data_IF_058204897217
#
_entry.id   IF_058204897217
#
_cell.length_a   1.000
_cell.length_b   1.000
_cell.length_c   1.000
_cell.angle_alpha   90.00
_cell.angle_beta   90.00
_cell.angle_gamma   90.00
#
_symmetry.space_group_name_H-M   'P 1'
#
loop_
_entity.id
_entity.type
_entity.pdbx_description
1 polymer ?
#
# COMPACT_ATOMS: atom_id res chain seq x y z
N UNK A 1 33.59 19.85 -30.22
CA UNK A 1 34.23 20.16 -29.84
C UNK A 1 33.15 21.11 -29.52
N UNK A 2 32.57 21.03 -28.09
CA UNK A 2 32.08 22.79 -27.40
C UNK A 2 32.80 24.19 -27.21
N UNK A 3 32.25 25.26 -26.90
CA UNK A 3 32.92 26.27 -27.21
C UNK A 3 34.04 26.80 -25.94
N UNK A 4 34.26 25.30 -24.93
CA UNK A 4 35.15 25.54 -23.81
C UNK A 4 36.45 24.09 -24.45
N UNK A 5 36.67 23.68 -25.89
CA UNK A 5 37.61 22.74 -26.16
C UNK A 5 37.19 21.57 -25.00
N UNK A 6 36.53 21.13 -24.09
CA UNK A 6 36.14 20.04 -23.77
C UNK A 6 35.30 18.63 -24.80
N UNK A 7 36.11 17.46 -24.63
CA UNK A 7 35.48 16.47 -25.56
C UNK A 7 34.17 16.09 -24.44
N UNK A 8 33.33 16.37 -25.40
CA UNK A 8 31.85 15.84 -24.84
C UNK A 8 31.39 14.63 -24.82
N UNK A 9 31.89 13.37 -25.79
CA UNK A 9 31.81 12.33 -26.08
C UNK A 9 32.08 11.09 -24.61
N UNK A 10 32.85 11.57 -23.88
CA UNK A 10 32.34 10.55 -22.27
C UNK A 10 31.42 10.88 -21.69
N UNK A 11 30.74 12.06 -21.80
CA UNK A 11 29.47 12.51 -20.62
C UNK A 11 28.36 11.91 -21.65
N UNK A 12 28.35 11.84 -22.97
CA UNK A 12 27.17 11.08 -24.00
C UNK A 12 27.16 9.71 -23.83
N UNK A 13 28.46 9.19 -23.66
CA UNK A 13 28.69 7.63 -23.21
C UNK A 13 28.16 7.61 -22.08
N UNK A 14 28.39 8.28 -21.45
CA UNK A 14 27.99 7.69 -19.60
C UNK A 14 26.54 8.46 -19.65
N UNK A 15 25.53 8.91 -20.13
CA UNK A 15 24.08 9.13 -20.52
C UNK A 15 24.02 8.09 -21.31
N UNK A 16 23.90 7.56 -22.22
CA UNK A 16 23.56 6.38 -23.45
C UNK A 16 23.65 5.26 -22.41
N UNK A 17 25.25 5.40 -21.56
CA UNK A 17 24.75 3.62 -20.88
C UNK A 17 24.17 3.95 -19.57
N UNK A 18 23.78 5.17 -19.01
CA UNK A 18 22.70 4.85 -17.62
C UNK A 18 21.55 4.96 -18.51
N UNK A 19 20.73 5.59 -19.54
CA UNK A 19 19.69 5.21 -20.42
C UNK A 19 19.52 3.70 -20.80
N UNK A 20 20.25 2.99 -21.22
CA UNK A 20 20.62 2.13 -21.15
C UNK A 20 20.28 1.02 -20.35
N UNK A 21 20.86 1.13 -19.44
CA UNK A 21 20.73 0.62 -17.78
C UNK A 21 18.93 0.60 -17.07
N UNK A 22 18.66 1.88 -17.31
CA UNK A 22 17.15 2.38 -17.00
C UNK A 22 16.13 1.25 -17.71
N UNK A 23 16.37 1.73 -19.20
CA UNK A 23 15.89 0.91 -20.00
C UNK A 23 15.43 -0.65 -19.56
N UNK A 24 16.86 -1.38 -19.57
CA UNK A 24 16.63 -2.83 -19.27
C UNK A 24 15.72 -3.14 -18.19
N UNK A 25 16.03 -2.17 -16.81
CA UNK A 25 15.78 -2.81 -15.34
C UNK A 25 14.44 -2.16 -15.89
N UNK A 26 13.76 -1.19 -16.68
CA UNK A 26 12.27 -1.39 -16.69
C UNK A 26 11.79 -2.06 -17.76
N UNK A 27 11.88 -2.74 -18.32
CA UNK A 27 11.97 -3.81 -18.93
C UNK A 27 11.51 -5.45 -18.11
N UNK A 28 13.07 -5.20 -17.46
CA UNK A 28 12.83 -6.63 -16.45
C UNK A 28 12.08 -6.41 -15.64
N UNK A 29 11.53 -4.89 -14.69
CA UNK A 29 10.70 -5.03 -13.45
C UNK A 29 9.09 -5.23 -14.35
N UNK A 30 8.59 -4.71 -15.44
CA UNK A 30 7.42 -5.22 -16.13
C UNK A 30 7.23 -6.53 -16.46
N UNK A 31 8.51 -7.55 -16.95
CA UNK A 31 8.24 -8.51 -17.40
C UNK A 31 8.42 -9.92 -15.81
N UNK A 32 8.63 -9.21 -14.84
CA UNK A 32 8.26 -9.48 -13.10
C UNK A 32 7.02 -9.31 -12.65
N UNK A 33 7.17 -8.33 -12.97
CA UNK A 33 5.52 -7.65 -13.06
C UNK A 33 3.98 -8.53 -13.39
N UNK A 34 4.56 -8.58 -14.70
CA UNK A 34 3.55 -9.41 -15.40
C UNK A 34 3.66 -11.10 -14.66
N UNK A 35 4.96 -11.59 -14.34
CA UNK A 35 4.73 -13.31 -14.12
C UNK A 35 3.86 -12.99 -12.79
N UNK A 36 4.24 -12.00 -11.76
CA UNK A 36 3.71 -12.31 -10.29
C UNK A 36 2.34 -11.73 -10.35
N UNK A 37 1.70 -10.97 -11.23
CA UNK A 37 0.25 -10.95 -11.37
C UNK A 37 -0.47 -12.32 -12.00
N UNK A 38 0.07 -12.81 -12.64
CA UNK A 38 -0.46 -14.48 -13.07
C UNK A 38 -0.14 -15.38 -12.08
N UNK A 39 1.06 -15.55 -11.70
CA UNK A 39 1.08 -15.98 -10.31
C UNK A 39 -0.56 -15.56 -9.25
N UNK A 40 -0.35 -14.65 -8.85
CA UNK A 40 -1.18 -14.23 -8.02
C UNK A 40 -2.68 -14.27 -8.37
N UNK A 41 -3.13 -14.55 -9.69
CA UNK A 41 -4.30 -14.80 -9.74
C UNK A 41 -4.62 -16.44 -10.09
N UNK A 42 -3.60 -16.95 -9.85
CA UNK A 42 -3.43 -18.79 -10.00
C UNK A 42 -3.69 -18.82 -8.27
N UNK A 43 -2.92 -18.35 -7.53
CA UNK A 43 -3.34 -18.54 -6.25
C UNK A 43 -4.29 -18.26 -5.32
N UNK A 44 -4.74 -17.10 -6.09
CA UNK A 44 -6.13 -16.36 -5.37
C UNK A 44 -7.33 -17.47 -5.64
N UNK A 45 -7.16 -17.83 -6.95
CA UNK A 45 -8.40 -19.28 -7.43
C UNK A 45 -8.30 -20.26 -7.01
N UNK A 46 -7.32 -20.85 -6.38
CA UNK A 46 -6.92 -21.75 -5.21
C UNK A 46 -7.35 -21.57 -4.33
N UNK A 47 -6.98 -20.64 -3.70
CA UNK A 47 -7.64 -19.82 -2.37
C UNK A 47 -9.21 -20.24 -2.38
N UNK A 48 -9.78 -19.67 -3.32
CA UNK A 48 -11.11 -19.25 -3.60
C UNK A 48 -11.85 -20.74 -3.90
N UNK A 49 -11.42 -21.63 -4.30
CA UNK A 49 -12.32 -23.16 -4.56
C UNK A 49 -11.47 -23.65 -2.89
N UNK A 50 -10.67 -23.94 -2.13
CA UNK A 50 -10.38 -24.11 -0.65
C UNK A 50 -11.25 -23.99 0.01
N UNK A 51 -11.57 -22.21 -0.09
CA UNK A 51 -12.46 -21.97 0.75
C UNK A 51 -13.93 -22.34 0.30
N UNK A 52 -14.40 -22.57 -1.04
CA UNK A 52 -15.54 -22.96 -1.63
C UNK A 52 -15.83 -24.73 -0.79
N UNK A 53 -14.83 -25.35 -0.97
CA UNK A 53 -14.78 -26.59 -0.86
C UNK A 53 -15.05 -27.10 0.69
N UNK A 54 -14.32 -26.02 1.49
CA UNK A 54 -14.19 -25.92 2.92
C UNK A 54 -15.86 -25.81 3.76
N UNK A 55 -16.46 -24.61 3.04
CA UNK A 55 -17.86 -24.31 3.05
C UNK A 55 -18.90 -25.94 2.76
N UNK A 56 -18.60 -26.39 1.75
CA UNK A 56 -19.49 -27.51 1.52
C UNK A 56 -19.18 -28.46 2.33
N UNK A 57 -18.01 -28.72 3.08
CA UNK A 57 -17.52 -29.79 4.05
C UNK A 57 -17.81 -29.48 5.22
N UNK A 58 -18.52 -28.13 5.82
CA UNK A 58 -18.18 -27.75 7.41
C UNK A 58 -20.36 -28.11 7.59
N UNK A 59 -20.17 -28.90 9.13
CA UNK A 59 -21.17 -29.16 9.83
C UNK A 59 -22.64 -27.98 9.75
N UNK A 60 -23.59 -28.49 9.50
CA UNK A 60 -24.35 -27.65 9.39
C UNK A 60 -24.93 -26.33 10.77
N UNK A 61 -24.60 -27.43 11.36
CA UNK A 61 -24.15 -26.81 13.04
C UNK A 61 -23.49 -25.36 13.06
N UNK A 62 -22.17 -25.29 12.42
CA UNK A 62 -21.25 -24.33 12.02
C UNK A 62 -21.78 -23.07 10.98
N UNK A 63 -22.36 -23.65 10.27
CA UNK A 63 -23.26 -22.66 8.93
C UNK A 63 -24.26 -21.63 9.55
N UNK A 64 -25.05 -22.43 10.62
CA UNK A 64 -26.19 -21.25 11.14
C UNK A 64 -25.48 -20.44 12.42
N UNK A 65 -24.13 -20.92 12.51
CA UNK A 65 -23.89 -19.97 13.62
C UNK A 65 -22.98 -18.52 13.32
N UNK A 66 -23.32 -17.24 13.80
CA UNK A 66 -23.48 -16.15 13.64
C UNK A 66 -21.60 -15.84 13.36
N UNK A 67 -21.12 -15.95 14.36
CA UNK A 67 -19.89 -15.69 14.25
C UNK A 67 -18.76 -16.58 13.04
N UNK A 68 -19.43 -17.74 13.32
CA UNK A 68 -18.75 -18.64 11.54
C UNK A 68 -19.27 -17.77 10.87
N UNK A 69 -20.29 -17.31 10.25
CA UNK A 69 -20.88 -16.46 9.22
C UNK A 69 -20.24 -15.70 9.24
N UNK A 70 -19.90 -14.40 9.90
CA UNK A 70 -18.65 -13.12 9.86
C UNK A 70 -17.27 -13.34 9.54
N UNK A 71 -16.81 -14.91 10.10
CA UNK A 71 -15.22 -15.38 10.09
C UNK A 71 -15.52 -15.73 8.58
N UNK A 72 -16.34 -16.16 7.60
CA UNK A 72 -16.52 -17.04 6.50
C UNK A 72 -17.01 -15.05 5.38
N UNK A 73 -17.95 -14.48 5.60
CA UNK A 73 -17.32 -12.90 5.24
C UNK A 73 -16.17 -12.08 5.20
N UNK A 74 -15.47 -12.51 6.31
CA UNK A 74 -14.11 -11.98 6.22
C UNK A 74 -13.32 -12.73 5.31
N UNK A 75 -12.93 -14.24 5.18
CA UNK A 75 -12.45 -14.70 4.35
C UNK A 75 -12.85 -14.32 2.69
N UNK A 76 -14.12 -14.37 2.20
CA UNK A 76 -14.78 -13.98 1.40
C UNK A 76 -13.96 -12.74 0.62
N UNK A 77 -13.88 -11.60 1.29
CA UNK A 77 -13.22 -10.31 1.43
C UNK A 77 -12.00 -10.01 1.25
N UNK A 78 -10.96 -11.33 2.34
CA UNK A 78 -9.67 -11.26 1.90
C UNK A 78 -8.97 -12.08 0.60
N UNK A 79 -10.11 -12.34 -0.01
CA UNK A 79 -9.64 -12.90 -1.64
C UNK A 79 -10.50 -12.45 -2.57
N UNK A 80 -11.47 -11.06 -2.22
CA UNK A 80 -12.25 -10.67 -3.57
C UNK A 80 -11.80 -9.22 -4.50
N UNK A 81 -10.73 -9.22 -4.10
CA UNK A 81 -10.13 -8.16 -4.64
C UNK A 81 -8.55 -7.96 -4.96
N UNK A 82 -7.84 -7.57 -6.07
CA UNK A 82 -6.86 -7.07 -6.14
C UNK A 82 -5.76 -6.49 -4.85
N UNK A 83 -6.56 -5.16 -4.75
CA UNK A 83 -6.56 -3.99 -3.71
C UNK A 83 -6.43 -4.27 -2.44
N UNK A 84 -7.41 -5.36 -1.80
CA UNK A 84 -7.67 -5.69 -0.59
C UNK A 84 -6.85 -7.40 -0.04
N UNK A 85 -6.71 -7.40 0.99
CA UNK A 85 -6.07 -8.66 1.72
C UNK A 85 -5.21 -9.10 1.27
N UNK A 86 -5.33 -10.85 0.60
CA UNK A 86 -3.96 -11.65 0.05
C UNK A 86 -3.93 -10.84 -1.06
N UNK A 87 -4.52 -10.16 -1.85
CA UNK A 87 -4.32 -9.70 -3.26
C UNK A 87 -3.34 -8.43 -3.35
N UNK A 88 -3.52 -7.27 -2.57
CA UNK A 88 -2.87 -6.34 -1.35
C UNK A 88 -1.46 -6.65 -1.22
N UNK A 89 -1.41 -7.70 -0.88
CA UNK A 89 -0.13 -8.47 0.06
C UNK A 89 0.99 -8.93 -0.87
N UNK A 90 0.18 -9.89 -1.96
CA UNK A 90 1.29 -10.35 -3.14
C UNK A 90 1.49 -9.41 -3.98
N UNK A 91 0.47 -7.93 -4.75
CA UNK A 91 0.68 -7.25 -5.24
C UNK A 91 2.23 -6.25 -5.04
N UNK A 92 1.90 -6.16 -3.59
CA UNK A 92 3.21 -5.47 -2.74
C UNK A 92 4.09 -5.90 -2.63
N UNK A 93 4.28 -7.16 -2.14
CA UNK A 93 5.78 -8.02 -1.77
C UNK A 93 7.14 -7.37 -3.07
N UNK A 94 6.76 -7.66 -4.27
CA UNK A 94 7.66 -7.07 -5.34
C UNK A 94 8.19 -5.88 -5.21
N UNK A 95 7.03 -4.75 -4.91
CA UNK A 95 7.43 -3.12 -4.33
C UNK A 95 8.32 -3.19 -3.14
N UNK A 96 7.78 -3.87 -2.66
CA UNK A 96 8.65 -4.23 -1.22
C UNK A 96 9.86 -4.30 -1.08
N UNK A 97 10.11 -5.53 -1.85
CA UNK A 97 11.38 -6.42 -2.13
C UNK A 97 12.62 -4.64 -2.81
N UNK A 98 12.00 -4.22 -3.58
CA UNK A 98 12.45 -3.26 -4.53
C UNK A 98 13.10 -2.04 -3.73
N UNK A 99 11.65 -1.42 -2.92
CA UNK A 99 12.22 -0.15 -2.02
C UNK A 99 12.72 -0.67 -1.04
N UNK A 100 13.34 -1.88 -0.38
CA UNK A 100 13.96 -2.25 0.70
C UNK A 100 15.81 -2.33 0.01
N UNK A 101 16.08 -3.17 -0.96
CA UNK A 101 17.36 -2.50 -1.51
C UNK A 101 17.63 -1.19 -1.83
N UNK A 102 16.46 -0.04 -2.40
CA UNK A 102 16.63 1.25 -2.69
C UNK A 102 17.27 1.83 -1.26
N UNK A 103 16.27 1.34 -0.04
CA UNK A 103 16.56 1.96 1.09
C UNK A 103 17.85 1.63 1.76
N UNK A 104 17.92 0.22 1.64
CA UNK A 104 19.70 0.25 1.99
C UNK A 104 20.84 0.55 1.44
N UNK A 105 20.65 0.37 0.03
CA UNK A 105 21.98 1.65 -0.86
C UNK A 105 21.49 2.86 -0.34
N UNK A 106 20.44 3.41 -0.71
CA UNK A 106 20.37 5.02 0.42
C UNK A 106 21.31 5.37 1.35
N UNK A 107 21.13 4.20 2.19
CA UNK A 107 21.50 4.32 3.88
C UNK A 107 23.19 4.02 3.72
N UNK A 108 23.66 3.33 2.71
CA UNK A 108 24.64 2.79 2.63
C UNK A 108 25.60 4.20 2.37
N UNK A 109 24.89 4.69 1.68
CA UNK A 109 25.49 6.24 0.67
C UNK A 109 25.41 7.07 1.43
N UNK A 110 24.50 7.51 2.31
CA UNK A 110 24.21 8.51 3.48
C UNK A 110 25.47 8.08 4.86
N UNK A 111 25.66 6.79 4.93
CA UNK A 111 26.57 6.60 6.25
C UNK A 111 28.22 6.52 6.13
N UNK A 112 28.34 6.81 3.97
CA UNK A 112 29.79 7.15 3.91
C UNK A 112 30.04 8.74 3.77
N UNK A 113 28.95 9.40 4.39
CA UNK A 113 28.82 10.71 4.29
C UNK A 113 28.88 10.93 6.06
N UNK A 114 28.36 10.47 6.66
CA UNK A 114 27.97 10.57 8.14
C UNK A 114 27.48 9.37 8.80
N UNK A 115 27.82 8.90 9.84
CA UNK A 115 26.92 7.86 10.47
C UNK A 115 26.18 8.24 11.48
N UNK A 116 25.98 9.58 12.01
CA UNK A 116 25.03 10.41 12.58
C UNK A 116 23.88 10.55 12.15
N UNK A 117 24.13 11.30 10.85
CA UNK A 117 22.47 11.07 10.14
C UNK A 117 22.34 9.87 10.33
N UNK A 118 22.72 8.85 9.75
CA UNK A 118 22.43 6.91 9.66
C UNK A 118 21.32 7.23 10.71
N UNK A 119 21.52 7.65 11.96
CA UNK A 119 21.40 7.32 13.19
C UNK A 119 20.29 8.06 13.74
N UNK A 120 19.85 9.33 13.22
CA UNK A 120 18.69 10.34 13.44
C UNK A 120 17.60 9.93 12.29
N UNK A 121 18.21 9.31 10.80
CA UNK A 121 17.39 8.80 10.03
C UNK A 121 16.27 7.55 10.72
N UNK A 122 17.35 6.77 11.58
CA UNK A 122 16.74 5.71 11.91
C UNK A 122 15.61 5.70 12.84
N UNK A 123 15.99 6.93 13.98
CA UNK A 123 14.99 6.83 14.99
C UNK A 123 13.65 7.61 14.07
N UNK A 124 13.83 9.02 13.63
CA UNK A 124 12.72 9.27 13.35
C UNK A 124 11.92 8.32 12.09
N UNK A 125 12.26 6.84 11.34
CA UNK A 125 11.57 6.44 10.61
C UNK A 125 11.21 5.45 11.50
N UNK A 126 11.57 4.87 12.61
CA UNK A 126 11.33 4.21 13.79
C UNK A 126 10.19 4.84 14.81
N UNK A 127 10.12 5.81 14.87
CA UNK A 127 8.58 6.60 15.17
C UNK A 127 7.63 6.72 13.94
N UNK A 128 7.92 6.65 13.30
CA UNK A 128 7.18 6.93 11.69
C UNK A 128 6.34 5.18 11.86
N UNK A 129 6.94 4.22 12.23
CA UNK A 129 6.70 3.17 11.82
C UNK A 129 5.68 2.40 13.09
N UNK A 130 5.86 3.20 14.63
CA UNK A 130 5.14 2.81 15.34
C UNK A 130 3.77 3.30 15.43
N UNK A 131 3.89 4.56 15.11
CA UNK A 131 2.46 5.54 14.83
C UNK A 131 1.67 4.83 13.61
N UNK A 132 2.43 4.26 12.40
CA UNK A 132 1.60 3.65 11.28
C UNK A 132 1.04 2.58 11.94
N UNK A 133 1.63 1.35 12.52
CA UNK A 133 1.44 0.79 13.30
C UNK A 133 0.37 0.62 14.23
N UNK A 134 0.20 1.36 15.30
CA UNK A 134 -0.98 2.02 15.78
C UNK A 134 -2.19 2.40 15.25
N UNK A 135 -1.84 3.04 14.08
CA UNK A 135 -3.26 3.31 13.09
C UNK A 135 -4.27 2.07 12.56
N UNK A 136 -2.78 0.89 12.03
CA UNK A 136 -3.74 -0.17 11.24
C UNK A 136 -3.88 -1.04 12.62
N UNK A 137 -3.42 -1.12 13.85
CA UNK A 137 -4.05 -1.82 14.54
C UNK A 137 -5.86 -1.10 14.73
N UNK A 138 -6.19 0.33 14.72
CA UNK A 138 -7.17 0.71 15.26
C UNK A 138 -7.91 1.07 13.70
N UNK A 139 -7.48 1.30 12.25
CA UNK A 139 -8.51 1.01 11.44
C UNK A 139 -8.70 -0.52 11.11
N UNK A 140 -8.22 -1.90 11.83
CA UNK A 140 -8.71 -2.83 11.49
C UNK A 140 -10.02 -3.11 12.57
N UNK A 141 -10.16 -2.72 13.64
CA UNK A 141 -10.80 -2.84 14.82
C UNK A 141 -12.14 -2.04 14.08
N UNK A 142 -12.22 -0.79 13.64
CA UNK A 142 -13.64 -0.12 12.91
C UNK A 142 -13.38 -0.67 12.02
N UNK A 143 -12.79 -0.89 10.93
CA UNK A 143 -13.14 -1.33 9.63
C UNK A 143 -13.53 -2.99 9.43
N UNK A 144 -12.48 -3.84 10.04
CA UNK A 144 -12.77 -4.97 9.84
C UNK A 144 -13.54 -6.34 10.66
N UNK A 145 -13.31 -5.56 12.24
CA UNK A 145 -13.89 -6.50 13.46
C UNK A 145 -15.30 -6.08 13.08
N UNK A 146 -15.71 -4.41 13.25
CA UNK A 146 -16.93 -3.87 13.26
C UNK A 146 -18.20 -4.42 12.20
N UNK A 147 -17.20 -3.94 11.11
CA UNK A 147 -18.40 -4.36 9.60
C UNK A 147 -18.26 -5.43 9.05
N UNK A 148 -17.92 -6.41 9.63
CA UNK A 148 -18.41 -7.99 8.90
C UNK A 148 -20.21 -8.12 8.81
N UNK A 149 -20.31 -8.40 10.46
CA UNK A 149 -21.80 -8.34 10.37
C UNK A 149 -23.00 -7.39 9.71
N UNK A 150 -22.43 -6.60 9.02
CA UNK A 150 -22.83 -5.56 8.47
C UNK A 150 -22.63 -5.64 7.05
N UNK A 151 -21.41 -6.14 6.61
CA UNK A 151 -21.28 -6.75 5.04
C UNK A 151 -21.90 -7.91 4.76
N UNK A 152 -22.58 -8.73 5.45
CA UNK A 152 -23.55 -9.81 5.45
C UNK A 152 -24.66 -9.54 5.50
N UNK A 153 -25.36 -8.54 5.91
CA UNK A 153 -26.47 -8.01 6.17
C UNK A 153 -26.77 -7.14 4.42
N UNK A 154 -25.54 -6.76 4.41
CA UNK A 154 -25.40 -5.91 3.19
C UNK A 154 -25.61 -6.76 1.91
N UNK A 155 -24.83 -8.01 1.79
CA UNK A 155 -24.64 -8.66 0.54
C UNK A 155 -26.12 -9.47 0.19
N UNK A 156 -26.81 -10.33 1.02
CA UNK A 156 -28.06 -10.62 1.64
C UNK A 156 -29.10 -10.14 0.85
N UNK A 157 -29.04 -8.21 0.93
CA UNK A 157 -30.03 -7.43 0.59
C UNK A 157 -29.81 -7.30 -1.08
N UNK A 158 -28.23 -6.83 -1.56
CA UNK A 158 -27.81 -7.37 -2.73
C UNK A 158 -28.65 -8.48 -2.98
N UNK A 159 -28.16 -9.51 -3.15
CA UNK A 159 -28.39 -10.34 -3.71
C UNK A 159 -30.08 -10.74 -3.50
N UNK A 160 -30.66 -10.87 -2.74
CA UNK A 160 -32.28 -10.52 -2.47
C UNK A 160 -33.21 -9.52 -3.83
N UNK A 161 -32.62 -8.27 -4.01
CA UNK A 161 -33.01 -7.12 -4.80
C UNK A 161 -32.36 -7.39 -6.17
N UNK A 162 -31.55 -8.47 -6.33
CA UNK A 162 -30.81 -8.72 -7.91
C UNK A 162 -31.48 -9.89 -8.28
N UNK A 163 -31.62 -10.99 -7.26
CA UNK A 163 -32.04 -12.23 -7.98
C UNK A 163 -33.72 -12.47 -8.58
N UNK A 164 -33.74 -12.57 -9.57
CA UNK A 164 -34.23 -12.70 -10.58
C UNK A 164 -36.14 -14.05 -9.72
N UNK A 165 -35.21 -14.87 -8.67
CA UNK A 165 -36.58 -15.52 -8.10
C UNK A 165 -37.48 -14.72 -7.07
N UNK A 166 -37.01 -13.98 -7.04
CA UNK A 166 -37.65 -12.27 -5.99
C UNK A 166 -38.42 -11.84 -6.47
N UNK A 167 -37.55 -11.48 -8.14
CA UNK A 167 -38.11 -10.74 -8.64
C UNK A 167 -39.93 -10.25 -8.24
N UNK A 168 -40.32 -11.34 -9.06
CA UNK A 168 -42.08 -11.03 -8.69
C UNK A 168 -42.82 -10.94 -7.36
N UNK A 169 -42.66 -11.55 -6.70
CA UNK A 169 -42.67 -10.77 -4.80
C UNK A 169 -42.47 -9.85 -5.02
N UNK A 170 -41.28 -8.99 -5.02
CA UNK A 170 -40.92 -7.55 -5.17
C UNK A 170 -41.55 -6.91 -5.88
N UNK A 171 -42.23 -6.90 -7.02
CA UNK A 171 -43.12 -6.01 -7.45
C UNK A 171 -44.73 -6.24 -7.14
N UNK A 172 -44.84 -7.49 -7.03
CA UNK A 172 -46.47 -7.61 -6.17
C UNK A 172 -46.28 -7.31 -5.17
N UNK A 173 -45.70 -7.01 -4.22
CA UNK A 173 -46.07 -6.59 -2.57
C UNK A 173 -44.84 -5.15 -2.81
N UNK A 174 -44.63 -4.51 -3.76
CA UNK A 174 -44.27 -3.45 -3.95
C UNK A 174 -43.13 -3.20 -3.26
N UNK A 175 -42.21 -3.87 -2.24
CA UNK A 175 -40.86 -4.23 -1.64
C UNK A 175 -40.05 -2.85 -2.39
N UNK A 176 -39.84 -2.35 -2.92
CA UNK A 176 -39.00 -1.63 -3.68
C UNK A 176 -38.63 -0.36 -2.52
N UNK A 177 -39.54 0.18 -2.51
CA UNK A 177 -39.32 1.53 -1.06
C UNK A 177 -38.42 0.60 0.08
N UNK A 178 -39.16 -0.25 0.92
CA UNK A 178 -38.60 -1.05 1.30
C UNK A 178 -37.30 -1.76 1.43
N UNK A 179 -36.89 -2.34 1.04
CA UNK A 179 -35.99 -2.83 0.57
C UNK A 179 -34.43 -1.86 0.42
N UNK A 180 -34.89 -0.80 -0.38
CA UNK A 180 -34.34 -0.32 -0.60
C UNK A 180 -33.31 1.02 0.76
N UNK A 181 -34.79 1.44 1.36
CA UNK A 181 -34.51 2.07 2.57
C UNK A 181 -34.00 1.17 3.78
N UNK A 182 -33.94 -0.19 3.41
CA UNK A 182 -32.65 -1.30 4.69
C UNK A 182 -31.95 -1.04 4.25
N UNK A 183 -31.31 -1.29 2.66
CA UNK A 183 -29.64 -1.05 2.12
C UNK A 183 -29.52 0.00 2.42
N UNK A 184 -29.99 0.98 2.31
CA UNK A 184 -29.77 2.49 2.46
C UNK A 184 -28.96 3.03 4.37
N UNK A 185 -30.02 2.18 4.99
CA UNK A 185 -29.16 2.41 6.75
C UNK A 185 -28.38 1.57 6.66
N UNK A 186 -27.88 0.25 5.98
CA UNK A 186 -26.77 -0.68 5.96
C UNK A 186 -25.73 0.31 5.81
N UNK A 187 -25.55 1.05 4.59
CA UNK A 187 -24.50 1.46 3.57
C UNK A 187 -24.51 2.97 4.70
N UNK A 188 -25.80 3.51 5.14
CA UNK A 188 -25.01 4.87 5.91
C UNK A 188 -24.06 4.46 6.99
N UNK A 189 -24.44 3.39 7.70
CA UNK A 189 -23.42 2.55 8.60
C UNK A 189 -21.92 2.20 8.01
N UNK A 190 -21.64 1.60 6.91
CA UNK A 190 -20.69 1.21 6.63
C UNK A 190 -19.78 2.77 6.06
N UNK A 191 -20.74 3.48 5.41
CA UNK A 191 -20.19 4.97 5.25
C UNK A 191 -19.68 5.55 6.39
N UNK A 192 -19.98 5.30 7.87
CA UNK A 192 -19.28 6.38 8.97
C UNK A 192 -17.86 5.84 8.82
N UNK A 193 -18.05 3.73 9.14
CA UNK A 193 -17.11 3.39 8.98
C UNK A 193 -15.51 3.93 8.50
N UNK A 194 -16.02 4.01 6.95
CA UNK A 194 -15.35 4.15 6.08
C UNK A 194 -14.79 5.84 6.34
N UNK A 195 -15.42 7.02 6.56
CA UNK A 195 -15.06 7.77 6.76
C UNK A 195 -14.13 8.11 8.00
N UNK A 196 -13.97 7.51 9.07
CA UNK A 196 -13.90 7.06 10.38
C UNK A 196 -12.40 6.39 10.14
N UNK A 197 -12.52 5.84 9.44
CA UNK A 197 -10.91 5.01 8.55
C UNK A 197 -9.70 6.40 8.20
N UNK A 198 -10.84 6.77 6.96
CA UNK A 198 -10.05 7.39 6.92
C UNK A 198 -9.65 8.69 7.08
N UNK A 199 -10.10 9.51 8.02
CA UNK A 199 -9.83 10.43 9.31
C UNK A 199 -8.46 9.43 9.94
N UNK A 200 -8.57 8.26 10.30
CA UNK A 200 -7.09 7.45 10.84
C UNK A 200 -6.06 7.68 10.02
N UNK A 201 -6.27 7.17 8.58
CA UNK A 201 -5.63 7.51 7.72
C UNK A 201 -4.99 8.74 7.23
N UNK A 202 -5.60 9.57 7.01
CA UNK A 202 -5.03 11.11 7.10
C UNK A 202 -4.02 11.49 7.95
N UNK A 203 -4.65 11.30 9.30
CA UNK A 203 -3.63 11.49 10.64
C UNK A 203 -2.38 10.86 10.30
N UNK A 204 -2.40 9.98 9.70
CA UNK A 204 -0.71 9.12 9.85
C UNK A 204 -0.04 9.50 8.67
N UNK A 205 -1.01 10.31 7.49
CA UNK A 205 -0.31 10.66 5.98
C UNK A 205 0.32 11.89 6.68
N UNK A 206 -0.57 12.36 7.12
CA UNK A 206 -0.10 14.28 7.82
C UNK A 206 1.11 14.19 8.98
N UNK A 207 1.24 13.05 9.80
CA UNK A 207 2.08 13.17 10.58
C UNK A 207 3.26 12.61 9.53
N UNK A 208 3.11 11.47 8.68
CA UNK A 208 4.31 10.64 8.05
C UNK A 208 4.57 12.34 7.23
N UNK A 209 4.33 13.06 6.83
CA UNK A 209 4.47 14.46 5.81
C UNK A 209 5.26 14.84 7.01
N UNK A 210 4.90 15.49 8.23
CA UNK A 210 5.75 16.28 9.41
C UNK A 210 6.77 16.13 9.54
N UNK A 211 6.85 14.41 10.01
CA UNK A 211 8.35 13.34 9.99
C UNK A 211 9.20 13.68 8.93
N UNK A 212 8.64 13.35 7.60
CA UNK A 212 9.36 13.54 6.40
C UNK A 212 10.02 14.98 6.37
N UNK A 213 9.54 15.88 6.39
CA UNK A 213 9.62 17.43 6.71
C UNK A 213 11.15 17.79 7.60
N UNK A 214 11.22 17.29 8.92
CA UNK A 214 11.85 17.58 9.98
C UNK A 214 13.33 16.34 9.63
N UNK A 215 12.89 15.24 9.36
CA UNK A 215 14.58 14.48 8.50
C UNK A 215 14.73 15.28 7.50
N UNK A 216 13.94 15.92 5.98
CA UNK A 216 14.75 16.64 5.32
C UNK A 216 15.61 17.66 5.42
N UNK A 217 14.64 18.44 6.44
CA UNK A 217 15.15 19.90 6.87
C UNK A 217 16.82 19.66 7.78
N UNK A 218 16.94 18.55 8.57
CA UNK A 218 18.38 18.52 9.20
C UNK A 218 19.32 17.73 8.29
N UNK A 219 18.79 16.98 6.81
CA UNK A 219 19.80 16.13 6.17
C UNK A 219 20.01 17.34 5.30
N UNK A 220 19.43 18.39 4.59
CA UNK A 220 19.90 19.16 3.77
C UNK A 220 20.16 20.83 4.51
N UNK A 221 19.74 20.78 5.51
CA UNK A 221 20.92 21.48 6.51
C UNK A 221 22.02 21.18 6.84
N UNK A 222 22.71 19.81 6.96
CA UNK A 222 23.63 19.13 7.10
C UNK A 222 24.42 19.04 5.85
N UNK A 223 23.90 18.69 5.06
CA UNK A 223 25.11 19.16 3.63
C UNK A 223 25.03 20.46 3.17
N UNK A 224 24.29 21.55 3.43
CA UNK A 224 24.47 22.72 2.88
C UNK A 224 25.76 23.52 3.89
N UNK A 225 25.66 23.09 5.01
CA UNK A 225 26.23 23.70 6.53
C UNK A 225 28.29 22.71 5.95
N UNK A 226 28.57 21.24 5.65
CA UNK A 226 29.05 21.01 4.89
C UNK A 226 29.59 21.17 3.72
N UNK A 227 28.93 21.52 2.66
CA UNK A 227 29.52 22.51 1.33
C UNK A 227 30.15 23.81 1.73
N UNK A 228 29.73 24.40 2.75
CA UNK A 228 29.71 26.04 2.87
C UNK A 228 31.13 25.61 3.63
N UNK A 229 31.27 25.32 4.68
CA UNK A 229 32.33 25.18 5.99
C UNK A 229 33.50 23.91 5.52
N UNK A 230 33.06 22.61 4.55
CA UNK A 230 34.20 21.54 4.74
C UNK A 230 34.91 21.74 3.48
N UNK A 231 34.17 22.47 2.29
CA UNK A 231 34.98 22.50 0.98
C UNK A 231 34.28 21.42 0.47
N UNK A 232 32.77 20.49 0.69
CA UNK A 232 32.14 19.17 -0.18
C UNK A 232 31.90 20.00 -1.97
N UNK A 233 32.32 18.88 -2.24
CA UNK A 233 32.19 18.62 -3.63
C UNK A 233 30.88 18.67 -4.07
N UNK A 234 30.39 19.67 -5.60
CA UNK A 234 28.97 19.72 -5.92
C UNK A 234 28.51 18.11 -6.70
N UNK A 235 29.47 17.27 -6.46
CA UNK A 235 28.92 16.29 -7.48
C UNK A 235 28.73 15.35 -5.75
N UNK A 236 29.17 15.32 -4.87
CA UNK A 236 29.57 14.75 -3.38
C UNK A 236 27.80 15.22 -2.82
N UNK A 237 27.51 16.57 -3.05
CA UNK A 237 26.25 16.82 -2.25
C UNK A 237 24.97 16.57 -3.69
N UNK A 238 25.29 16.48 -4.96
CA UNK A 238 24.05 15.95 -5.15
C UNK A 238 24.07 14.28 -5.43
N UNK A 239 25.10 13.81 -5.18
CA UNK A 239 24.88 12.29 -4.69
C UNK A 239 24.32 12.14 -3.61
N UNK A 240 25.00 13.12 -2.46
CA UNK A 240 23.56 12.42 -0.90
C UNK A 240 22.62 13.31 -0.85
N UNK A 241 22.21 14.10 -1.66
CA UNK A 241 20.93 14.50 -1.79
C UNK A 241 19.80 13.76 -2.69
N UNK A 242 20.39 13.54 -3.62
CA UNK A 242 19.90 12.36 -4.22
C UNK A 242 19.27 11.20 -3.37
N UNK A 243 20.43 10.76 -2.84
CA UNK A 243 20.47 9.65 -1.89
C UNK A 243 19.30 10.14 -0.70
N UNK A 244 19.39 11.22 -0.25
CA UNK A 244 18.55 11.20 1.09
C UNK A 244 16.60 11.37 0.08
N UNK A 245 16.67 11.86 -0.91
CA UNK A 245 14.81 11.63 -1.78
C UNK A 245 14.69 11.06 -1.54
N UNK A 246 16.11 9.66 -2.32
CA UNK A 246 15.45 7.96 -3.03
C UNK A 246 15.09 7.22 -1.33
N UNK A 247 15.83 7.60 0.03
CA UNK A 247 15.77 7.16 1.47
C UNK A 247 14.19 7.47 1.60
N UNK A 248 13.58 9.36 1.64
CA UNK A 248 12.49 9.88 1.78
C UNK A 248 11.39 9.18 1.42
N UNK A 249 11.65 9.05 -0.24
CA UNK A 249 10.37 8.71 -0.96
C UNK A 249 10.23 7.18 -0.70
N UNK A 250 10.66 5.85 -0.30
CA UNK A 250 10.68 4.67 -0.21
C UNK A 250 10.60 4.18 1.69
N UNK A 251 10.54 5.16 2.19
CA UNK A 251 10.29 4.80 3.73
C UNK A 251 9.14 5.47 3.90
N UNK A 252 8.82 6.72 3.19
CA UNK A 252 7.17 7.14 3.46
C UNK A 252 5.84 6.21 2.95
N UNK A 253 6.30 5.33 2.11
CA UNK A 253 5.50 4.61 1.24
C UNK A 253 5.59 2.84 2.31
#
# INVERSE_FOLDING_TARGET
AGPSGRDITPLLWLVAGTTAVEFVMMWLNTLSAKKLRIGFLVTRNSLVQERIAKTMTMQYEQLEDPDMLDRLQKAKRAVEGEWMGIGALMSNMWSTAVQLVAVITAVGIIFTFNGWLVLIIAVLSFIQFEYFDYIRVKDKEVMWDAMAPHWRKMNYMQEVSTDFTYAKDIRLYGMKKWLLGKYKDINNIELKHWIQSRVYWSWNTWFSQSVALVRNVIIYGWLIYDMLFNGMSIGDFTLYTGSAITFSMYVSQ
#
